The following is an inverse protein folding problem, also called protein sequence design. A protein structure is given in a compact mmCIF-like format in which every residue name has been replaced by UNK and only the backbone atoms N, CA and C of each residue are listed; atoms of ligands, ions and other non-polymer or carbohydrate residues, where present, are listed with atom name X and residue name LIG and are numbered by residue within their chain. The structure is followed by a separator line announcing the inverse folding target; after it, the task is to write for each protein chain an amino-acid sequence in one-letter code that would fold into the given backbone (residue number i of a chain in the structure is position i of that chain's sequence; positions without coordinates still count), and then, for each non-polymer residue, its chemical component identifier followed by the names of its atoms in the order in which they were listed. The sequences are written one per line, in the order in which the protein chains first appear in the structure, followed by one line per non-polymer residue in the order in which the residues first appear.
data_IF_362955387550
#
_entry.id   IF_362955387550
#
_cell.length_a   1.000
_cell.length_b   1.000
_cell.length_c   1.000
_cell.angle_alpha   90.00
_cell.angle_beta   90.00
_cell.angle_gamma   90.00
#
_symmetry.space_group_name_H-M   'P 1'
#
loop_
_entity.id
_entity.type
_entity.pdbx_description
1 polymer ?
#
# COMPACT_ATOMS: atom_id res chain seq x y z
N UNK A 1 -2.23 -19.76 12.83
CA UNK A 1 -1.32 -19.54 14.54
C UNK A 1 -1.32 -18.47 14.71
N UNK A 2 -0.72 -17.37 13.68
CA UNK A 2 -0.79 -15.73 14.23
C UNK A 2 -2.33 -15.12 15.26
N UNK A 3 -3.31 -15.93 14.77
CA UNK A 3 -4.57 -15.55 15.53
C UNK A 3 -5.37 -16.10 16.75
N UNK A 4 -4.41 -17.20 16.78
CA UNK A 4 -4.40 -17.70 18.42
C UNK A 4 -2.95 -17.54 19.24
N UNK A 5 -2.36 -16.76 18.84
CA UNK A 5 -0.94 -16.14 19.68
C UNK A 5 -0.01 -15.39 18.76
N UNK A 6 -0.73 -14.13 19.07
CA UNK A 6 -0.05 -13.30 18.38
C UNK A 6 1.09 -12.71 18.78
N UNK A 7 2.05 -13.27 19.98
CA UNK A 7 2.98 -12.99 20.50
C UNK A 7 4.37 -14.11 19.60
N UNK A 8 3.79 -15.03 18.91
CA UNK A 8 4.60 -16.03 18.46
C UNK A 8 5.10 -15.27 17.20
N UNK A 9 4.09 -14.10 16.19
CA UNK A 9 4.43 -13.51 15.14
C UNK A 9 6.06 -12.81 15.16
N UNK A 10 6.66 -11.91 16.29
CA UNK A 10 7.79 -11.63 16.31
C UNK A 10 8.40 -12.77 16.28
N UNK A 11 8.30 -13.95 16.99
CA UNK A 11 9.67 -14.94 16.68
C UNK A 11 9.94 -15.70 15.64
N UNK A 12 8.36 -16.26 14.96
CA UNK A 12 8.56 -16.51 13.69
C UNK A 12 9.21 -15.26 12.82
N UNK A 13 8.76 -14.94 12.68
CA UNK A 13 9.37 -13.22 11.93
C UNK A 13 10.90 -12.83 11.94
N UNK A 14 11.63 -13.43 12.74
CA UNK A 14 13.04 -13.06 13.72
C UNK A 14 13.35 -14.39 12.86
N UNK A 15 12.66 -15.16 13.02
CA UNK A 15 13.49 -17.05 12.71
C UNK A 15 13.46 -17.09 11.08
N UNK A 16 13.78 -15.93 10.73
CA UNK A 16 13.67 -15.84 8.67
C UNK A 16 12.36 -16.07 8.10
N UNK A 17 10.99 -16.21 8.55
CA UNK A 17 10.19 -16.31 7.94
C UNK A 17 9.83 -14.86 6.98
N UNK A 18 10.39 -13.95 7.75
CA UNK A 18 9.99 -12.78 7.08
C UNK A 18 10.81 -12.09 5.78
N UNK A 19 12.20 -12.60 6.09
CA UNK A 19 13.15 -12.17 5.19
C UNK A 19 12.71 -13.47 4.12
N UNK A 20 12.05 -14.62 4.27
CA UNK A 20 11.51 -15.53 3.38
C UNK A 20 10.46 -15.30 2.11
N UNK A 21 9.45 -14.49 3.09
CA UNK A 21 8.43 -13.64 2.12
C UNK A 21 8.66 -12.54 1.56
N UNK A 22 9.85 -11.94 1.96
CA UNK A 22 9.91 -10.93 1.17
C UNK A 22 11.08 -11.52 0.08
N UNK A 23 11.97 -12.05 -0.12
CA UNK A 23 12.25 -12.93 -1.44
C UNK A 23 11.14 -13.84 -2.26
N UNK A 24 10.12 -14.01 -1.52
CA UNK A 24 8.91 -14.94 -2.28
C UNK A 24 8.22 -13.88 -3.13
N UNK A 25 8.07 -12.70 -2.41
CA UNK A 25 7.54 -11.43 -3.16
C UNK A 25 7.92 -10.35 -4.45
N UNK A 26 9.43 -10.47 -4.33
CA UNK A 26 10.55 -9.82 -5.29
C UNK A 26 10.99 -10.88 -6.39
N UNK A 27 10.55 -12.45 -6.06
CA UNK A 27 11.06 -13.57 -6.97
C UNK A 27 10.42 -12.95 -8.43
N UNK A 28 10.82 -12.97 -9.58
CA UNK A 28 10.78 -12.72 -10.71
C UNK A 28 9.89 -14.23 -11.13
N UNK A 29 8.55 -14.39 -10.51
CA UNK A 29 8.07 -15.50 -11.23
C UNK A 29 6.70 -14.78 -11.38
N UNK A 30 5.41 -15.44 -12.39
CA UNK A 30 4.55 -15.29 -12.57
C UNK A 30 3.56 -15.33 -11.41
N UNK A 31 2.07 -14.28 -11.22
CA UNK A 31 1.47 -14.32 -9.98
C UNK A 31 0.87 -15.66 -9.76
N UNK A 32 0.81 -16.46 -8.70
CA UNK A 32 0.28 -17.20 -8.11
C UNK A 32 -0.13 -17.37 -7.11
N UNK A 33 -1.24 -18.44 -6.75
CA UNK A 33 -1.76 -18.37 -5.04
C UNK A 33 -0.92 -18.44 -4.13
N UNK A 34 0.05 -19.29 -4.39
CA UNK A 34 1.07 -18.73 -3.05
C UNK A 34 1.84 -17.32 -3.07
N UNK A 35 1.98 -16.54 -4.59
CA UNK A 35 2.44 -14.82 -4.00
C UNK A 35 1.35 -14.32 -3.16
N UNK A 36 -0.03 -14.81 -3.48
CA UNK A 36 -1.31 -14.01 -2.63
C UNK A 36 -1.06 -14.38 -1.37
N UNK A 37 -0.75 -15.44 -0.76
CA UNK A 37 -0.81 -16.22 0.15
C UNK A 37 0.20 -15.17 1.16
N UNK A 38 1.48 -14.82 0.42
CA UNK A 38 3.06 -14.76 1.01
C UNK A 38 2.35 -13.15 1.38
N UNK A 39 1.19 -12.35 0.64
CA UNK A 39 1.13 -10.82 0.77
C UNK A 39 0.46 -10.83 2.28
N UNK A 40 -0.54 -11.80 2.45
CA UNK A 40 -1.82 -11.90 3.83
C UNK A 40 -0.77 -12.28 4.33
N UNK A 41 -0.40 -13.75 4.82
CA UNK A 41 0.96 -13.68 5.97
C UNK A 41 1.64 -12.18 5.97
N UNK A 42 2.49 -11.69 5.28
CA UNK A 42 3.43 -10.42 5.23
C UNK A 42 2.47 -9.18 6.37
N UNK A 43 1.13 -9.21 5.72
CA UNK A 43 0.26 -7.90 6.40
C UNK A 43 0.34 -8.50 7.74
N UNK A 44 0.10 -9.61 7.81
CA UNK A 44 -0.85 -10.44 9.37
C UNK A 44 0.49 -10.22 10.80
N UNK A 45 1.96 -10.49 10.02
CA UNK A 45 3.11 -10.80 11.01
C UNK A 45 3.24 -8.78 11.23
N UNK A 46 3.18 -7.98 10.20
CA UNK A 46 2.90 -6.35 10.38
C UNK A 46 2.19 -5.78 11.23
N UNK A 47 1.19 -6.71 11.12
CA UNK A 47 -0.20 -5.56 11.79
C UNK A 47 0.20 -5.52 13.36
N UNK A 48 0.38 -4.34 13.67
CA UNK A 48 0.31 -3.92 15.31
C UNK A 48 1.51 -4.40 16.34
N UNK A 49 2.59 -4.84 15.48
CA UNK A 49 3.97 -5.32 16.07
C UNK A 49 5.33 -4.38 14.78
N UNK A 50 5.70 -3.67 15.95
CA UNK A 50 7.25 -2.56 15.65
C UNK A 50 8.10 -3.05 15.46
N UNK A 51 8.26 -4.39 15.98
CA UNK A 51 9.79 -5.07 16.25
C UNK A 51 9.39 -5.28 14.80
N UNK A 52 8.95 -6.41 14.50
CA UNK A 52 8.52 -6.48 12.55
C UNK A 52 8.46 -5.63 11.49
N UNK A 53 7.58 -4.48 11.75
CA UNK A 53 8.08 -3.46 11.24
C UNK A 53 9.77 -2.79 11.46
N UNK A 54 10.17 -2.80 12.28
CA UNK A 54 11.73 -2.27 11.93
C UNK A 54 12.50 -3.50 11.23
N UNK A 55 12.20 -4.60 11.49
CA UNK A 55 13.13 -5.68 10.92
C UNK A 55 12.70 -5.75 9.19
N UNK A 56 11.51 -5.44 8.75
CA UNK A 56 11.57 -5.23 7.42
C UNK A 56 11.94 -4.57 7.24
N UNK A 57 12.03 -3.28 7.45
CA UNK A 57 12.92 -1.89 7.40
C UNK A 57 14.36 -2.73 7.28
N UNK A 58 15.04 -3.28 7.92
CA UNK A 58 16.54 -3.34 7.83
C UNK A 58 16.93 -4.49 6.78
N UNK A 59 15.71 -5.38 6.54
CA UNK A 59 15.47 -6.39 5.39
C UNK A 59 15.58 -5.68 3.88
N UNK A 60 15.88 -4.35 4.00
CA UNK A 60 15.14 -3.99 2.81
C UNK A 60 13.91 -3.80 2.24
N UNK A 61 12.85 -3.96 2.95
CA UNK A 61 11.33 -4.37 2.50
C UNK A 61 10.63 -3.69 2.05
N UNK A 62 10.80 -2.37 2.80
CA UNK A 62 10.16 -1.22 1.92
C UNK A 62 10.43 -0.73 0.33
N UNK A 63 11.51 -1.09 -0.28
CA UNK A 63 12.05 -1.15 -1.56
C UNK A 63 11.17 -2.47 -2.18
N UNK A 64 11.26 -3.24 -1.76
CA UNK A 64 10.63 -4.47 -2.12
C UNK A 64 9.33 -4.12 -2.31
N UNK A 65 8.34 -3.61 -1.59
CA UNK A 65 6.88 -3.25 -1.34
C UNK A 65 6.73 -2.30 -2.06
N UNK A 66 7.34 -0.92 -2.67
CA UNK A 66 7.27 0.01 -3.64
C UNK A 66 7.89 -0.78 -5.25
N UNK A 67 8.59 -1.54 -4.81
CA UNK A 67 8.58 -2.40 -6.65
C UNK A 67 7.60 -3.24 -6.91
N UNK A 68 6.75 -4.11 -6.01
CA UNK A 68 6.22 -4.48 -6.63
C UNK A 68 4.55 -3.74 -7.05
N UNK A 69 4.40 -3.00 -5.68
CA UNK A 69 3.34 -2.15 -5.75
C UNK A 69 3.53 -1.28 -7.63
N UNK A 70 4.78 -1.10 -7.40
CA UNK A 70 5.54 -0.61 -9.24
C UNK A 70 4.59 -1.09 -10.08
N UNK A 71 4.53 -1.59 -10.26
CA UNK A 71 3.87 -2.79 -11.15
C UNK A 71 2.41 -1.78 -11.81
N UNK A 72 1.64 -1.76 -10.73
CA UNK A 72 -0.02 -1.41 -10.67
C UNK A 72 0.37 0.00 -10.79
N UNK A 73 1.34 0.90 -10.84
CA UNK A 73 1.16 2.59 -11.57
C UNK A 73 0.42 2.85 -12.73
N UNK A 74 0.86 2.22 -13.65
CA UNK A 74 0.03 2.77 -14.93
C UNK A 74 -1.24 1.58 -15.55
N UNK A 75 -1.42 0.32 -15.02
CA UNK A 75 -2.40 -0.78 -15.20
C UNK A 75 -3.24 -1.22 -14.24
N UNK A 76 -3.99 -1.82 -14.13
CA UNK A 76 -5.04 -2.51 -13.21
C UNK A 76 -4.64 -3.68 -12.73
N UNK A 77 -4.99 -4.53 -11.76
CA UNK A 77 -4.64 -5.89 -11.88
C UNK A 77 -5.65 -6.45 -12.87
N UNK A 78 -5.18 -7.62 -13.42
CA UNK A 78 -5.70 -8.41 -14.04
C UNK A 78 -6.93 -9.51 -13.24
N UNK A 79 -6.59 -9.82 -12.31
CA UNK A 79 -7.79 -10.23 -11.71
C UNK A 79 -8.16 -9.92 -10.35
N UNK A 80 -9.30 -10.54 -9.85
CA UNK A 80 -9.62 -9.93 -8.14
C UNK A 80 -8.43 -10.60 -7.76
N UNK A 81 -7.67 -11.93 -7.54
CA UNK A 81 -6.63 -12.25 -6.79
C UNK A 81 -5.51 -11.19 -6.69
N UNK A 82 -4.76 -10.61 -8.14
CA UNK A 82 -3.74 -9.87 -8.17
C UNK A 82 -4.21 -8.44 -7.14
N UNK A 83 -5.48 -8.14 -7.49
CA UNK A 83 -6.13 -7.01 -6.92
C UNK A 83 -5.91 -6.48 -5.04
N UNK A 84 -6.43 -8.40 -4.10
CA UNK A 84 -6.52 -8.80 -3.20
C UNK A 84 -4.80 -8.60 -2.84
N UNK A 85 -3.66 -9.04 -3.81
CA UNK A 85 -2.39 -9.06 -3.14
C UNK A 85 -1.98 -7.36 -3.49
N UNK A 86 -2.20 -6.98 -3.84
CA UNK A 86 -2.19 -5.89 -4.44
C UNK A 86 -2.85 -4.25 -3.00
N UNK A 87 -3.75 -4.97 -2.36
CA UNK A 87 -4.34 -4.10 -1.32
C UNK A 87 -3.61 -4.88 -0.11
N UNK A 88 -3.11 -5.93 0.08
CA UNK A 88 -2.19 -6.57 1.01
C UNK A 88 -0.97 -5.91 1.25
N UNK A 89 -0.36 -5.79 -0.28
CA UNK A 89 0.95 -4.79 0.27
C UNK A 89 0.96 -3.29 0.67
N UNK A 90 -0.14 -2.87 -0.05
CA UNK A 90 -0.38 -1.63 0.20
C UNK A 90 -0.83 -1.70 1.88
N UNK A 91 -1.35 -2.42 2.33
CA UNK A 91 -1.65 -2.17 4.33
C UNK A 91 -0.15 -2.75 4.95
N UNK A 92 0.42 -3.56 3.96
CA UNK A 92 1.96 -3.61 4.77
C UNK A 92 2.92 -2.67 5.03
N UNK A 93 2.83 -2.04 3.37
CA UNK A 93 3.11 -0.36 3.77
C UNK A 93 3.12 0.54 4.37
N UNK A 94 1.51 0.11 4.95
CA UNK A 94 0.69 1.38 5.78
C UNK A 94 1.33 1.13 7.09
N UNK A 95 1.46 0.08 7.12
CA UNK A 95 1.65 -0.63 8.63
C UNK A 95 3.25 0.00 9.17
N UNK A 96 4.07 -0.60 8.40
CA UNK A 96 5.32 -0.22 8.01
C UNK A 96 5.95 1.44 8.58
N UNK A 97 5.06 2.42 8.02
CA UNK A 97 5.00 3.93 8.06
C UNK A 97 4.18 4.29 9.09
N UNK A 98 3.95 3.50 9.99
CA UNK A 98 3.75 4.08 11.69
C UNK A 98 4.94 3.60 11.98
N UNK A 99 5.75 3.36 11.98
CA UNK A 99 6.98 3.27 12.67
C UNK A 99 8.42 4.50 11.92
N UNK A 100 8.60 5.27 13.06
CA UNK A 100 9.30 6.69 12.00
C UNK A 100 10.44 6.17 11.21
N UNK A 101 11.26 4.96 11.57
CA UNK A 101 12.14 4.86 11.27
C UNK A 101 12.14 4.42 9.79
N UNK A 102 10.88 3.89 9.33
CA UNK A 102 10.47 3.20 7.60
C UNK A 102 10.13 4.51 6.86
N UNK A 103 9.19 5.71 7.64
CA UNK A 103 9.61 6.94 6.96
C UNK A 103 10.68 7.60 5.70
N UNK A 104 12.19 7.64 6.31
CA UNK A 104 13.24 7.79 5.87
C UNK A 104 13.39 6.86 4.67
N UNK A 105 13.45 5.63 5.04
CA UNK A 105 13.44 4.47 3.94
C UNK A 105 12.97 4.57 2.86
N UNK A 106 10.92 4.68 3.28
CA UNK A 106 10.18 5.05 2.06
C UNK A 106 10.49 6.73 1.33
N UNK A 107 11.18 7.21 1.70
CA UNK A 107 11.72 8.79 1.13
C UNK A 107 12.79 8.40 -0.11
N UNK A 108 13.68 7.75 0.80
CA UNK A 108 15.07 7.25 -0.14
C UNK A 108 14.46 6.21 -1.35
N UNK A 109 13.48 5.01 -0.91
CA UNK A 109 13.12 4.17 -2.14
C UNK A 109 12.27 5.01 -2.97
N UNK A 110 11.91 6.46 -3.16
CA UNK A 110 11.11 7.28 -4.13
C UNK A 110 9.35 6.79 -4.03
N UNK A 111 9.34 6.45 -2.43
CA UNK A 111 7.71 5.97 -2.41
C UNK A 111 6.78 7.67 -2.59
N UNK A 112 7.35 8.34 -2.40
CA UNK A 112 6.32 10.19 -3.16
C UNK A 112 6.14 10.12 -3.91
N UNK A 113 7.39 9.89 -5.04
CA UNK A 113 6.89 9.92 -6.39
C UNK A 113 6.16 8.28 -6.97
N UNK A 114 6.28 7.65 -6.48
CA UNK A 114 5.41 6.31 -6.80
C UNK A 114 4.25 6.46 -6.45
N UNK A 115 3.48 7.35 -5.77
CA UNK A 115 2.38 7.42 -5.14
C UNK A 115 2.15 8.69 -5.60
N UNK A 116 2.59 9.44 -5.76
CA UNK A 116 2.00 11.03 -6.68
C UNK A 116 1.37 10.30 -7.96
N UNK A 117 2.62 9.44 -8.64
CA UNK A 117 2.19 8.92 -10.15
C UNK A 117 0.60 8.12 -10.15
N UNK A 118 0.95 7.47 -9.00
CA UNK A 118 -0.03 6.30 -9.09
C UNK A 118 -1.80 7.35 -9.06
N UNK A 119 -1.94 8.01 -8.40
CA UNK A 119 -2.92 9.37 -8.22
C UNK A 119 -3.09 9.80 -9.28
N UNK A 120 -2.54 10.41 -10.16
CA UNK A 120 -2.54 11.24 -11.56
C UNK A 120 -2.68 10.24 -12.48
N UNK A 121 -2.22 9.01 -12.43
CA UNK A 121 -2.95 7.50 -13.54
C UNK A 121 -4.52 7.21 -13.34
N UNK A 122 -4.58 7.86 -11.98
CA UNK A 122 -5.89 7.52 -12.05
C UNK A 122 -6.47 6.19 -11.68
N UNK A 123 -5.77 5.21 -11.71
CA UNK A 123 -6.15 3.75 -11.89
C UNK A 123 -7.02 3.33 -10.19
N UNK A 124 -7.38 1.80 -10.28
CA UNK A 124 -7.69 1.29 -8.99
C UNK A 124 -6.85 1.26 -7.67
N UNK A 125 -5.62 1.67 -7.82
CA UNK A 125 -4.70 1.84 -7.12
C UNK A 125 -4.49 3.11 -6.40
N UNK A 126 -4.95 4.05 -6.80
CA UNK A 126 -5.52 5.57 -6.66
C UNK A 126 -5.81 5.81 -5.20
N UNK A 127 -6.94 4.84 -4.62
CA UNK A 127 -7.43 5.39 -3.24
C UNK A 127 -6.27 4.67 -2.24
N UNK A 128 -5.93 3.82 -2.35
CA UNK A 128 -4.56 2.85 -1.15
C UNK A 128 -3.27 3.64 -1.39
N UNK A 129 -3.24 4.63 -2.82
CA UNK A 129 -2.05 5.25 -2.88
C UNK A 129 -1.90 6.77 -1.86
N UNK A 130 -3.40 7.15 -2.07
CA UNK A 130 -3.45 8.46 -1.04
C UNK A 130 -3.83 8.08 0.32
N UNK A 131 -4.22 6.95 1.04
CA UNK A 131 -3.84 6.43 2.06
C UNK A 131 -1.99 6.44 2.31
N UNK A 132 -1.23 5.71 1.54
CA UNK A 132 0.01 5.96 2.17
C UNK A 132 0.41 6.87 1.82
N UNK A 133 0.11 7.82 1.24
CA UNK A 133 0.48 9.55 1.41
C UNK A 133 0.90 10.13 2.96
N UNK A 134 -0.54 9.94 3.27
CA UNK A 134 -1.13 10.17 4.41
C UNK A 134 -0.39 9.76 5.66
N UNK A 135 -0.50 8.15 5.57
CA UNK A 135 0.68 7.68 6.67
C UNK A 135 2.00 8.41 6.64
N UNK A 136 2.66 8.64 5.61
CA UNK A 136 3.97 8.94 5.65
C UNK A 136 3.74 10.63 5.70
N UNK A 137 3.42 11.21 5.94
CA UNK A 137 3.30 12.61 5.97
C UNK A 137 2.46 13.02 7.26
N UNK A 138 1.80 11.83 7.91
CA UNK A 138 1.05 12.41 9.99
C UNK A 138 2.14 12.67 10.39
N UNK A 139 2.41 13.56 11.39
CA UNK A 139 2.80 13.98 12.35
C UNK A 139 4.20 14.31 12.74
N UNK A 140 4.98 14.77 13.35
CA UNK A 140 6.28 15.27 13.45
C UNK A 140 7.34 14.89 12.51
N UNK A 141 7.23 13.45 13.01
CA UNK A 141 8.32 12.14 12.33
C UNK A 141 8.29 12.18 10.41
N UNK A 142 6.98 12.98 9.91
CA UNK A 142 6.25 13.35 8.19
C UNK A 142 7.13 14.26 7.69
N UNK A 143 7.66 15.26 8.68
CA UNK A 143 8.21 16.56 8.00
C UNK A 143 8.96 16.27 6.65
N UNK A 144 9.77 15.71 6.65
CA UNK A 144 10.70 15.53 5.51
C UNK A 144 10.05 15.01 3.87
N UNK A 145 9.47 14.11 4.52
CA UNK A 145 8.05 13.96 3.40
C UNK A 145 7.11 14.29 3.14
N UNK A 146 6.52 15.67 3.53
CA UNK A 146 5.68 17.05 3.58
C UNK A 146 6.76 18.07 2.47
N UNK A 147 7.88 17.68 2.93
CA UNK A 147 8.68 19.23 1.95
C UNK A 147 9.14 18.24 0.93
N UNK A 148 9.61 16.95 0.88
CA UNK A 148 9.75 16.42 -0.69
C UNK A 148 8.39 16.19 -1.39
N UNK A 149 7.22 16.21 -0.43
CA UNK A 149 5.79 15.82 -1.63
C UNK A 149 5.64 17.26 -2.42
N UNK A 150 5.98 18.40 -1.51
CA UNK A 150 5.97 19.88 -2.26
C UNK A 150 6.47 19.90 -3.45
N UNK A 151 8.15 19.40 -3.23
CA UNK A 151 9.19 19.64 -4.05
C UNK A 151 8.67 18.65 -5.61
N UNK A 152 8.16 17.71 -5.40
CA UNK A 152 7.65 17.18 -6.53
C UNK A 152 6.73 16.76 -7.19
N UNK A 153 6.11 18.17 -6.75
CA UNK A 153 5.11 18.90 -7.21
C UNK A 153 3.28 18.34 -6.68
N UNK A 154 3.49 17.73 -5.49
CA UNK A 154 2.34 16.64 -5.33
C UNK A 154 1.08 17.86 -5.17
N UNK A 155 1.25 19.08 -4.76
CA UNK A 155 0.06 20.37 -4.62
C UNK A 155 -0.49 19.92 -5.95
N UNK A 156 0.16 19.54 -7.06
CA UNK A 156 -0.88 19.76 -8.05
C UNK A 156 -1.66 18.55 -8.34
N UNK A 157 -1.20 17.66 -7.83
CA UNK A 157 -2.43 16.21 -7.57
C UNK A 157 -3.27 16.31 -6.55
N UNK A 158 -3.26 17.10 -5.49
CA UNK A 158 -3.95 15.96 -4.04
C UNK A 158 -4.92 17.40 -4.08
N UNK A 159 -4.67 19.08 -4.82
CA UNK A 159 -5.38 20.27 -4.39
C UNK A 159 -6.99 19.54 -5.69
N UNK A 160 -6.76 18.87 -6.68
CA UNK A 160 -8.03 18.49 -7.64
C UNK A 160 -8.66 17.57 -6.81
N UNK A 161 -8.09 16.77 -6.14
CA UNK A 161 -8.95 15.54 -5.17
C UNK A 161 -9.89 16.37 -4.00
N UNK A 162 -8.89 17.50 -3.36
CA UNK A 162 -10.09 17.94 -2.58
C UNK A 162 -11.08 18.66 -2.60
N UNK A 163 -10.59 19.31 -4.08
CA UNK A 163 -12.00 20.19 -4.49
C UNK A 163 -13.02 19.02 -5.11
N UNK A 164 -13.07 18.12 -5.81
CA UNK A 164 -13.83 17.10 -6.24
C UNK A 164 -13.43 15.62 -5.64
N UNK A 165 -14.08 15.28 -4.79
CA UNK A 165 -14.07 13.93 -4.47
C UNK A 165 -14.39 12.76 -5.92
N UNK A 166 -12.85 12.03 -5.79
CA UNK A 166 -13.40 10.83 -7.17
C UNK A 166 -14.92 9.91 -6.69
N UNK A 167 -15.49 9.47 -7.97
CA UNK A 167 -16.67 8.60 -7.62
C UNK A 167 -16.09 7.24 -7.42
N UNK A 168 -16.75 6.27 -6.43
CA UNK A 168 -16.47 5.15 -6.32
C UNK A 168 -15.98 4.25 -7.62
N UNK A 169 -14.68 3.92 -7.76
CA UNK A 169 -14.38 3.21 -8.82
C UNK A 169 -14.94 1.71 -8.46
N UNK A 170 -16.24 1.39 -9.29
CA UNK A 170 -16.60 0.22 -9.20
C UNK A 170 -15.76 -1.09 -9.43
N UNK A 171 -15.71 -2.10 -8.12
CA UNK A 171 -15.18 -2.98 -7.78
C UNK A 171 -15.07 -4.17 -9.20
N UNK A 172 -14.26 -4.46 -9.78
CA UNK A 172 -13.84 -6.01 -10.44
C UNK A 172 -15.39 -6.71 -9.94
N UNK A 173 -16.13 -7.12 -10.46
CA UNK A 173 -17.42 -8.29 -10.09
C UNK A 173 -18.64 -7.81 -9.54
N UNK A 174 -18.73 -6.41 -9.38
CA UNK A 174 -20.20 -6.25 -9.05
C UNK A 174 -21.71 -5.94 -10.37
N UNK A 175 -22.23 -6.91 -10.85
CA UNK A 175 -23.15 -6.80 -11.67
C UNK A 175 -24.32 -5.28 -11.39
N UNK A 176 -24.80 -4.56 -12.66
CA UNK A 176 -25.62 -3.80 -12.84
C UNK A 176 -26.40 -4.07 -12.33
N UNK A 177 -26.70 -4.18 -10.59
CA UNK A 177 -28.66 -4.25 -10.17
C UNK A 177 -28.23 -3.41 -8.94
N UNK A 178 -28.27 -2.65 -8.19
CA UNK A 178 -28.44 -1.50 -7.46
C UNK A 178 -28.45 -0.04 -7.71
N UNK A 179 -28.95 0.88 -8.19
CA UNK A 179 -28.87 1.95 -7.98
C UNK A 179 -30.21 2.84 -9.05
N UNK A 180 -31.23 2.16 -8.74
CA UNK A 180 -32.46 3.30 -8.81
C UNK A 180 -32.24 3.95 -7.86
N UNK A 181 -32.09 5.45 -7.50
CA UNK A 181 -32.12 6.00 -6.57
C UNK A 181 -32.01 7.08 -6.95
N UNK A 182 -33.10 7.47 -7.50
CA UNK A 182 -33.27 9.10 -7.63
C UNK A 182 -32.54 10.51 -7.14
N UNK A 183 -32.16 10.82 -8.22
CA UNK A 183 -31.93 12.79 -8.20
C UNK A 183 -32.77 13.51 -8.87
N UNK A 184 -33.99 13.42 -8.65
CA UNK A 184 -34.50 14.53 -9.20
C UNK A 184 -34.18 15.65 -8.58
N UNK A 185 -34.08 16.60 -9.91
CA UNK A 185 -33.84 17.89 -9.47
C UNK A 185 -33.86 19.19 -10.46
N UNK A 186 -34.85 19.07 -11.09
CA UNK A 186 -35.70 20.18 -11.31
C UNK A 186 -35.21 21.74 -10.50
N UNK A 187 -35.17 23.31 -11.20
CA UNK A 187 -35.00 24.11 -10.71
C UNK A 187 -34.21 25.08 -10.10
#
# INVERSE_FOLDING_TARGET
MAEFRPEMCTEGAQQGLLQWLLKRLKAKMPFDANKLYCSEVLAILLQDNDENRELLGELDGIDVLLQQLSVFKRHNPSTAEEQEMMENLFDSLCSCLMLSSNRERFLKGEGLQLMNLMLREKKISRSSALKVLDHAMIGPEGTDNCHKFVDILGLRTIFPLFMKSPRKIKKVGTTEKEHEGGREGEG
#
